data_IF_368960695709
#
_entry.id   IF_368960695709
#
_cell.length_a   1.000
_cell.length_b   1.000
_cell.length_c   1.000
_cell.angle_alpha   90.00
_cell.angle_beta   90.00
_cell.angle_gamma   90.00
#
_symmetry.space_group_name_H-M   'P 1'
#
loop_
_entity.id
_entity.type
_entity.pdbx_description
1 polymer ?
#
# COMPACT_ATOMS: atom_id res chain seq x y z
N UNK A 1 19.61 -18.02 21.76
CA UNK A 1 18.96 -17.82 21.21
C UNK A 1 18.03 -18.64 20.27
N UNK A 2 16.64 -18.48 19.76
CA UNK A 2 15.87 -19.89 19.44
C UNK A 2 15.92 -19.61 17.84
N UNK A 3 16.25 -20.72 17.22
CA UNK A 3 16.53 -21.21 15.67
C UNK A 3 15.47 -19.74 14.80
N UNK A 4 14.04 -19.76 15.57
CA UNK A 4 13.28 -18.98 14.78
C UNK A 4 13.74 -17.51 14.90
N UNK A 5 14.39 -16.89 16.12
CA UNK A 5 15.03 -15.61 16.12
C UNK A 5 16.42 -15.66 15.54
N UNK A 6 17.05 -16.49 14.96
CA UNK A 6 17.85 -16.42 14.10
C UNK A 6 17.48 -16.05 12.65
N UNK A 7 16.83 -16.71 12.26
CA UNK A 7 15.64 -16.87 10.86
C UNK A 7 15.65 -15.34 10.69
N UNK A 8 14.59 -15.02 11.40
CA UNK A 8 13.83 -13.53 11.70
C UNK A 8 14.91 -12.56 11.39
N UNK A 9 16.55 -12.65 11.87
CA UNK A 9 17.39 -11.62 11.95
C UNK A 9 17.63 -12.07 10.87
N UNK A 10 18.33 -13.14 10.29
CA UNK A 10 18.55 -13.33 8.76
C UNK A 10 18.02 -12.49 7.57
N UNK A 11 16.67 -12.90 7.77
CA UNK A 11 15.95 -12.24 6.56
C UNK A 11 15.81 -11.04 6.60
N UNK A 12 15.41 -10.61 8.13
CA UNK A 12 15.77 -8.83 8.46
C UNK A 12 16.93 -8.11 7.72
N UNK A 13 18.58 -8.81 8.19
CA UNK A 13 19.44 -7.95 8.12
C UNK A 13 20.51 -8.46 6.34
N UNK A 14 19.63 -9.85 5.93
CA UNK A 14 20.31 -10.37 4.92
C UNK A 14 20.61 -9.65 3.72
N UNK A 15 19.75 -7.87 3.60
CA UNK A 15 20.34 -6.95 2.86
C UNK A 15 21.27 -5.65 2.76
N UNK A 16 21.17 -5.56 3.82
CA UNK A 16 21.66 -3.97 4.73
C UNK A 16 23.10 -4.23 5.59
N UNK A 17 23.50 -3.01 5.28
CA UNK A 17 25.01 -3.23 5.55
C UNK A 17 25.26 -2.60 7.31
N UNK A 18 23.94 -2.35 8.06
CA UNK A 18 24.26 -1.91 9.42
C UNK A 18 23.35 -2.86 10.21
N UNK A 19 23.97 -4.19 10.79
CA UNK A 19 23.83 -4.85 11.70
C UNK A 19 24.01 -4.48 13.23
N UNK A 20 23.31 -4.45 14.21
CA UNK A 20 24.18 -3.68 15.27
C UNK A 20 25.02 -4.77 15.89
N UNK A 21 26.04 -4.42 16.53
CA UNK A 21 27.19 -5.43 16.61
C UNK A 21 26.79 -6.42 17.51
N UNK A 22 26.03 -5.88 18.45
CA UNK A 22 25.94 -7.20 19.43
C UNK A 22 24.95 -7.95 18.99
N UNK A 23 24.01 -8.34 18.16
CA UNK A 23 23.26 -9.32 17.47
C UNK A 23 24.02 -9.99 16.81
N UNK A 24 25.16 -9.38 15.92
CA UNK A 24 26.24 -10.00 15.03
C UNK A 24 26.71 -11.33 15.80
N UNK A 25 27.23 -10.53 16.71
CA UNK A 25 28.02 -11.86 17.74
C UNK A 25 27.23 -13.05 18.30
N UNK A 26 26.29 -12.56 18.67
CA UNK A 26 25.08 -13.51 18.91
C UNK A 26 24.85 -14.54 17.80
N UNK A 27 24.01 -14.08 17.01
CA UNK A 27 24.32 -14.54 15.26
C UNK A 27 25.13 -15.74 15.12
N UNK A 28 26.08 -14.71 15.08
CA UNK A 28 28.16 -15.78 14.53
C UNK A 28 27.36 -16.89 15.83
N UNK A 29 27.57 -16.75 16.71
CA UNK A 29 27.78 -17.83 18.00
C UNK A 29 26.81 -18.79 17.99
N UNK A 30 25.53 -18.80 17.38
CA UNK A 30 24.34 -19.37 17.09
C UNK A 30 24.45 -20.33 15.91
N UNK A 31 24.96 -19.62 14.58
CA UNK A 31 25.61 -20.26 13.49
C UNK A 31 26.67 -21.04 13.62
N UNK A 32 27.58 -20.72 14.71
CA UNK A 32 28.37 -21.51 15.04
C UNK A 32 28.50 -23.20 15.43
N UNK A 33 27.14 -23.02 16.35
CA UNK A 33 26.51 -24.08 16.84
C UNK A 33 25.58 -24.93 16.80
N UNK A 34 24.82 -24.26 15.38
CA UNK A 34 23.88 -25.17 14.69
C UNK A 34 23.96 -24.87 12.97
N UNK A 35 23.96 -26.30 12.86
CA UNK A 35 24.16 -26.72 11.93
C UNK A 35 22.84 -26.47 10.60
N UNK A 36 21.90 -26.24 10.94
CA UNK A 36 21.14 -25.92 10.14
C UNK A 36 20.38 -24.83 9.78
N UNK A 37 20.90 -23.65 10.71
CA UNK A 37 20.39 -22.54 10.67
C UNK A 37 22.10 -21.87 9.97
N UNK A 38 23.29 -22.42 9.89
CA UNK A 38 24.53 -22.02 9.08
C UNK A 38 24.35 -22.31 7.72
N UNK A 39 23.62 -23.64 7.20
CA UNK A 39 23.24 -23.85 6.01
C UNK A 39 22.12 -22.96 5.04
N UNK A 40 21.42 -22.61 5.97
CA UNK A 40 20.33 -22.12 5.86
C UNK A 40 20.26 -20.32 4.78
N UNK A 41 21.79 -20.39 6.50
CA UNK A 41 22.38 -18.62 5.74
C UNK A 41 22.91 -18.57 4.67
N UNK A 42 23.62 -19.60 4.49
CA UNK A 42 24.34 -19.58 3.53
C UNK A 42 23.62 -20.30 1.72
N UNK A 43 22.65 -20.54 1.97
CA UNK A 43 21.79 -20.51 1.17
C UNK A 43 20.92 -19.22 0.85
N UNK A 44 20.32 -18.63 1.42
CA UNK A 44 20.09 -17.43 1.74
C UNK A 44 20.93 -16.38 1.01
N UNK A 45 22.08 -15.93 1.48
CA UNK A 45 23.26 -15.24 1.01
C UNK A 45 23.52 -15.36 -0.32
N UNK A 46 23.53 -16.98 -1.10
CA UNK A 46 23.35 -17.32 -2.47
C UNK A 46 22.35 -16.72 -3.49
N UNK A 47 21.17 -16.45 -2.84
CA UNK A 47 19.87 -15.92 -3.27
C UNK A 47 19.92 -14.40 -3.39
N UNK A 48 20.35 -14.17 -2.15
CA UNK A 48 20.74 -12.29 -2.27
C UNK A 48 21.75 -11.96 -3.08
N UNK A 49 23.00 -12.55 -2.98
CA UNK A 49 23.67 -12.72 -4.34
C UNK A 49 23.20 -12.44 -5.71
N UNK A 50 22.78 -13.48 -6.08
CA UNK A 50 21.77 -13.69 -6.96
C UNK A 50 21.20 -12.41 -7.90
N UNK A 51 20.17 -12.05 -6.69
CA UNK A 51 19.13 -10.86 -6.91
C UNK A 51 20.14 -9.92 -7.19
N UNK A 52 21.27 -9.67 -6.75
CA UNK A 52 21.88 -8.75 -6.31
C UNK A 52 23.41 -7.98 -7.66
N UNK A 53 23.37 -9.68 -8.24
CA UNK A 53 24.42 -9.56 -9.58
C UNK A 53 23.48 -9.78 -10.87
N UNK A 54 22.16 -10.12 -10.83
CA UNK A 54 21.13 -10.10 -11.88
C UNK A 54 21.42 -8.67 -12.51
N UNK A 55 22.26 -7.97 -12.97
CA UNK A 55 22.24 -7.04 -14.54
C UNK A 55 20.88 -6.24 -14.08
N UNK A 56 20.18 -5.48 -13.41
CA UNK A 56 19.82 -4.57 -14.00
C UNK A 56 20.40 -3.68 -14.09
N UNK A 57 21.15 -3.10 -15.55
CA UNK A 57 21.48 -2.05 -16.03
C UNK A 57 20.47 -0.73 -15.57
N UNK A 58 21.34 0.10 -15.65
CA UNK A 58 20.48 1.66 -14.95
C UNK A 58 19.48 1.59 -15.63
N UNK A 59 18.44 1.53 -14.94
CA UNK A 59 17.22 1.84 -15.80
C UNK A 59 17.28 3.28 -16.59
N UNK A 60 17.26 3.04 -17.86
CA UNK A 60 17.14 4.45 -18.44
C UNK A 60 15.93 5.21 -18.07
N UNK A 61 16.73 6.68 -18.18
CA UNK A 61 15.88 7.66 -17.26
C UNK A 61 14.48 7.85 -18.22
N UNK A 62 13.21 7.03 -17.82
CA UNK A 62 12.60 6.60 -18.39
C UNK A 62 11.19 7.97 -18.10
N UNK A 63 11.56 8.19 -16.98
CA UNK A 63 10.60 10.14 -16.46
C UNK A 63 10.57 10.76 -17.66
N UNK A 64 11.71 10.94 -18.23
CA UNK A 64 11.21 12.06 -19.53
C UNK A 64 10.53 11.13 -20.28
N UNK A 65 10.65 10.46 -20.97
CA UNK A 65 9.69 9.60 -21.79
C UNK A 65 8.18 9.35 -21.49
N UNK A 66 7.71 9.10 -20.21
CA UNK A 66 6.81 8.43 -19.50
C UNK A 66 6.05 10.04 -19.71
N UNK A 67 6.80 11.21 -19.10
CA UNK A 67 6.06 12.59 -18.65
C UNK A 67 5.81 13.09 -20.31
N UNK A 68 6.41 12.72 -21.43
CA UNK A 68 6.37 13.19 -22.50
C UNK A 68 5.23 12.81 -23.06
N UNK A 69 4.74 11.34 -23.02
CA UNK A 69 3.65 10.61 -22.97
C UNK A 69 2.48 11.04 -22.57
N UNK A 70 2.74 11.60 -21.52
CA UNK A 70 1.38 11.50 -20.21
C UNK A 70 0.91 13.17 -20.81
N UNK A 71 1.79 14.28 -21.22
CA UNK A 71 1.75 15.79 -21.71
C UNK A 71 1.27 15.53 -23.08
N UNK A 72 -0.03 14.98 -23.38
CA UNK A 72 -0.90 15.21 -24.80
C UNK A 72 -0.91 16.76 -24.93
N UNK A 73 -0.25 17.45 -25.75
CA UNK A 73 -0.70 18.53 -26.21
C UNK A 73 -1.90 18.59 -26.70
N UNK A 74 -3.09 19.28 -25.96
CA UNK A 74 -4.37 19.14 -26.77
C UNK A 74 -5.54 19.04 -25.51
N UNK A 75 -5.10 17.87 -24.65
CA UNK A 75 -5.98 17.58 -23.16
C UNK A 75 -5.84 18.32 -22.41
N UNK A 76 -5.22 19.24 -22.41
CA UNK A 76 -5.74 20.56 -21.36
C UNK A 76 -7.04 21.53 -22.13
N UNK A 77 -6.89 21.69 -23.27
CA UNK A 77 -7.95 22.29 -23.76
C UNK A 77 -9.78 21.81 -23.53
N UNK A 78 -10.10 20.22 -23.45
CA UNK A 78 -10.85 19.87 -22.92
C UNK A 78 -11.12 20.18 -21.46
N UNK A 79 -12.07 20.86 -21.20
CA UNK A 79 -12.38 21.13 -19.47
C UNK A 79 -13.50 19.79 -19.52
N UNK A 80 -12.44 18.74 -19.12
CA UNK A 80 -13.57 17.58 -18.43
C UNK A 80 -14.06 18.19 -17.25
N UNK A 81 -15.68 18.42 -17.18
CA UNK A 81 -16.78 19.66 -16.89
C UNK A 81 -16.39 19.85 -15.41
N UNK A 82 -16.44 21.60 -14.46
CA UNK A 82 -16.30 21.69 -13.96
C UNK A 82 -16.33 20.89 -13.16
N UNK A 83 -15.03 20.54 -12.19
CA UNK A 83 -14.64 19.78 -10.79
C UNK A 83 -15.65 19.86 -9.91
N UNK A 84 -16.60 18.60 -9.73
CA UNK A 84 -17.82 18.86 -8.87
C UNK A 84 -17.46 19.72 -7.02
N UNK A 85 -18.33 20.54 -6.73
CA UNK A 85 -17.68 21.24 -5.92
C UNK A 85 -17.53 20.52 -4.49
N UNK A 86 -16.10 20.02 -3.79
CA UNK A 86 -16.30 20.06 -2.63
C UNK A 86 -17.77 19.24 -1.55
N UNK A 87 -17.97 20.40 -1.44
CA UNK A 87 -19.30 20.32 -0.60
C UNK A 87 -20.22 19.19 -1.52
N UNK A 88 -20.61 18.79 -2.58
CA UNK A 88 -21.11 18.19 -3.42
C UNK A 88 -20.84 16.88 -3.19
N UNK A 89 -19.34 16.66 -2.54
CA UNK A 89 -18.67 15.48 -2.89
C UNK A 89 -18.80 14.54 -1.05
N UNK A 90 -18.68 15.56 -0.29
CA UNK A 90 -18.82 15.28 0.92
C UNK A 90 -20.28 15.42 1.01
N UNK A 91 -21.30 16.01 0.52
CA UNK A 91 -22.39 15.65 1.25
C UNK A 91 -22.87 14.06 0.39
N UNK A 92 -22.70 13.65 -0.91
CA UNK A 92 -22.71 11.85 -1.40
C UNK A 92 -22.26 11.62 -0.33
N UNK A 93 -20.87 10.90 0.42
CA UNK A 93 -20.14 10.56 0.85
C UNK A 93 -21.10 10.43 2.81
N UNK A 94 -21.17 11.62 2.86
CA UNK A 94 -22.65 11.59 3.50
C UNK A 94 -23.86 10.75 3.20
N UNK A 95 -24.59 10.76 2.53
CA UNK A 95 -25.13 9.91 1.89
C UNK A 95 -25.23 8.29 1.62
N UNK A 96 -23.93 8.01 0.96
CA UNK A 96 -23.64 7.21 1.35
C UNK A 96 -22.93 6.36 2.70
N UNK A 97 -22.71 7.18 3.88
CA UNK A 97 -22.11 6.68 5.17
C UNK A 97 -23.69 6.22 5.43
N UNK A 98 -24.66 7.30 5.31
CA UNK A 98 -25.76 6.70 6.47
C UNK A 98 -26.44 5.56 5.99
N UNK A 99 -26.24 5.74 4.69
CA UNK A 99 -26.89 4.41 3.77
C UNK A 99 -26.37 3.00 4.18
N UNK A 100 -25.48 3.59 4.91
CA UNK A 100 -24.88 1.78 4.84
C UNK A 100 -25.14 1.64 6.37
N UNK A 101 -24.95 2.86 7.13
CA UNK A 101 -24.76 2.27 8.73
C UNK A 101 -26.41 2.14 9.13
N UNK A 102 -27.61 2.61 7.93
CA UNK A 102 -28.73 2.42 8.03
C UNK A 102 -28.92 0.58 7.83
N UNK A 103 -28.52 0.36 6.62
CA UNK A 103 -28.52 -1.23 6.43
C UNK A 103 -27.91 -1.64 6.88
N UNK A 104 -26.99 -1.67 8.20
CA UNK A 104 -26.50 -2.99 8.89
C UNK A 104 -27.42 -2.96 10.19
N UNK A 105 -28.08 -1.50 10.76
CA UNK A 105 -29.10 -1.93 11.47
C UNK A 105 -30.17 -2.82 11.13
N UNK A 106 -30.39 -2.23 9.74
CA UNK A 106 -32.02 -3.46 9.49
C UNK A 106 -31.34 -4.72 9.35
N UNK A 107 -30.29 -5.10 9.22
CA UNK A 107 -30.07 -6.61 9.05
C UNK A 107 -30.05 -6.96 10.51
N UNK A 108 -30.40 -6.22 11.87
CA UNK A 108 -30.03 -6.62 13.01
C UNK A 108 -31.47 -7.08 13.85
N UNK A 109 -32.20 -6.43 12.98
CA UNK A 109 -34.00 -6.23 13.88
C UNK A 109 -34.99 -6.69 12.69
N UNK A 110 -34.39 -7.62 11.62
CA UNK A 110 -35.17 -8.47 10.78
C UNK A 110 -35.17 -10.07 10.74
N UNK A 111 -36.15 -10.71 11.05
CA UNK A 111 -36.10 -12.01 10.88
C UNK A 111 -35.39 -12.64 10.05
N UNK A 112 -35.30 -12.19 8.23
CA UNK A 112 -34.05 -13.05 7.97
C UNK A 112 -33.14 -12.51 7.98
N UNK A 113 -32.65 -11.96 8.73
CA UNK A 113 -30.80 -12.25 8.94
C UNK A 113 -30.46 -13.29 9.56
N UNK A 114 -30.83 -14.58 10.47
CA UNK A 114 -30.50 -15.31 10.65
C UNK A 114 -30.07 -16.61 9.85
N UNK A 115 -30.36 -16.81 8.72
CA UNK A 115 -29.83 -17.62 7.44
C UNK A 115 -28.85 -16.94 6.72
N UNK A 116 -29.16 -15.94 6.72
CA UNK A 116 -27.88 -14.92 5.51
C UNK A 116 -26.91 -14.62 6.39
N UNK A 117 -26.44 -14.56 7.91
CA UNK A 117 -26.02 -13.95 8.75
C UNK A 117 -24.19 -14.72 8.83
N UNK A 118 -23.98 -15.83 8.44
CA UNK A 118 -22.69 -16.29 8.42
C UNK A 118 -22.28 -16.33 7.11
N UNK A 119 -22.88 -16.00 5.79
CA UNK A 119 -21.58 -16.67 4.60
C UNK A 119 -21.97 -15.35 3.74
N UNK A 120 -22.93 -14.30 3.81
CA UNK A 120 -22.96 -12.81 2.78
C UNK A 120 -22.37 -11.69 3.85
N UNK A 121 -22.06 -11.73 5.07
CA UNK A 121 -22.00 -10.72 5.95
C UNK A 121 -20.70 -9.85 5.37
N UNK A 122 -19.85 -11.19 5.26
CA UNK A 122 -18.42 -11.35 4.49
C UNK A 122 -18.13 -10.49 3.33
N UNK A 123 -18.86 -10.74 2.25
CA UNK A 123 -18.84 -10.58 1.13
C UNK A 123 -19.34 -8.97 0.53
N UNK A 124 -20.60 -9.14 1.92
CA UNK A 124 -21.05 -7.81 1.53
C UNK A 124 -20.09 -6.09 2.48
N UNK A 125 -19.63 -6.69 3.41
CA UNK A 125 -18.66 -6.17 4.69
C UNK A 125 -17.53 -5.72 3.49
N UNK A 126 -16.83 -6.63 2.48
CA UNK A 126 -15.81 -5.98 1.57
C UNK A 126 -16.18 -5.52 0.60
N UNK A 127 -17.08 -5.96 -0.07
CA UNK A 127 -17.55 -4.78 -1.16
C UNK A 127 -17.87 -3.60 -0.80
N UNK A 128 -18.53 -3.58 0.12
CA UNK A 128 -18.81 -2.03 0.55
C UNK A 128 -17.58 -1.60 1.25
N UNK A 129 -16.68 -2.62 1.89
CA UNK A 129 -15.31 -1.56 2.09
C UNK A 129 -14.44 -1.56 0.84
N UNK A 130 -14.32 -1.97 -0.14
CA UNK A 130 -13.91 -2.12 -1.50
C UNK A 130 -14.44 -0.39 -2.09
N UNK A 131 -15.67 -0.78 -2.56
CA UNK A 131 -16.28 0.73 -2.81
C UNK A 131 -16.30 1.88 -1.92
N UNK A 132 -16.63 2.11 -0.63
CA UNK A 132 -15.85 3.22 0.35
C UNK A 132 -14.24 3.80 -0.17
N UNK A 133 -13.29 2.50 -0.08
CA UNK A 133 -11.82 2.98 -0.54
C UNK A 133 -12.28 3.43 -2.05
N UNK A 134 -12.28 3.08 -2.99
CA UNK A 134 -12.44 3.74 -4.32
C UNK A 134 -13.04 5.06 -4.35
N UNK A 135 -14.20 5.25 -3.59
CA UNK A 135 -14.82 6.37 -3.62
C UNK A 135 -14.04 7.67 -2.88
N UNK A 136 -13.09 6.98 -1.94
CA UNK A 136 -12.18 7.97 -1.07
C UNK A 136 -10.81 8.50 -1.75
N UNK A 137 -10.20 7.22 -2.44
CA UNK A 137 -9.43 7.60 -4.04
C UNK A 137 -9.31 8.36 -4.71
N UNK A 138 -10.69 8.19 -5.63
CA UNK A 138 -11.32 9.13 -6.27
C UNK A 138 -11.18 10.79 -6.01
N UNK A 139 -11.92 11.14 -4.33
CA UNK A 139 -12.35 12.17 -4.34
C UNK A 139 -10.83 12.75 -3.37
N UNK A 140 -9.75 12.00 -3.37
CA UNK A 140 -8.64 12.74 -3.05
C UNK A 140 -7.66 13.48 -3.84
N UNK A 141 -8.30 12.19 -4.86
CA UNK A 141 -7.01 12.74 -6.53
C UNK A 141 -7.60 13.36 -7.20
N UNK A 142 -9.45 13.85 -6.98
CA UNK A 142 -10.32 15.01 -7.81
C UNK A 142 -9.36 16.64 -7.01
N UNK A 143 -9.25 16.24 -5.80
CA UNK A 143 -9.12 17.46 -4.96
C UNK A 143 -7.49 17.70 -4.30
N UNK A 144 -6.45 16.97 -5.21
CA UNK A 144 -5.38 17.02 -4.62
C UNK A 144 -5.09 18.22 -5.08
N UNK A 145 -4.93 18.67 -5.70
CA UNK A 145 -4.52 20.53 -6.36
C UNK A 145 -5.37 21.46 -4.81
N UNK A 146 -6.88 21.32 -5.27
CA UNK A 146 -7.06 21.81 -3.55
C UNK A 146 -6.58 22.17 -2.03
N UNK A 147 -5.81 20.56 -2.11
CA UNK A 147 -5.18 20.90 -1.28
C UNK A 147 -3.59 20.93 -0.74
N UNK A 148 -2.86 21.07 -2.33
CA UNK A 148 -1.76 21.56 -2.60
C UNK A 148 -1.52 22.66 -2.19
N UNK A 149 -2.86 23.37 -2.81
CA UNK A 149 -2.62 25.17 -2.74
C UNK A 149 -2.93 25.54 -1.34
N UNK A 150 -4.04 24.50 -0.25
CA UNK A 150 -4.20 25.35 0.82
C UNK A 150 -3.20 24.92 1.85
N UNK A 151 -2.45 23.94 1.41
CA UNK A 151 -1.13 23.48 2.36
C UNK A 151 0.15 24.03 1.86
N UNK A 152 0.15 25.11 0.91
CA UNK A 152 1.31 25.41 0.07
C UNK A 152 2.45 24.45 -0.20
N UNK A 153 2.02 23.23 -0.67
CA UNK A 153 2.98 22.40 -0.97
C UNK A 153 2.86 22.41 -2.87
N UNK A 154 2.54 23.45 -3.46
CA UNK A 154 2.03 23.95 -4.91
C UNK A 154 3.99 24.27 -5.03
N UNK A 155 4.39 23.95 -6.37
CA UNK A 155 5.71 24.39 -6.94
C UNK A 155 6.06 26.05 -6.30
N UNK A 156 7.04 26.14 -5.77
CA UNK A 156 7.70 27.36 -5.42
C UNK A 156 7.93 27.65 -7.11
N UNK A 157 7.84 28.90 -7.78
CA UNK A 157 7.70 29.17 -8.95
C UNK A 157 9.24 29.89 -8.29
N UNK A 158 10.17 29.50 -9.07
CA UNK A 158 11.91 30.37 -9.19
C UNK A 158 12.22 30.71 -10.36
#
# INVERSE_FOLDING_TARGET
MTCERATELIDQYGGETSVPPLVRIRLAFHLAHCRTCAEEAVRMERVYRFLRTDYISEAPDLRSVIMDKINIPGEAENPVGEPVSLRNWVLVGMIVFFSLLLSSVGLEFSAPGILLRSNLLLPITLTLGFGVTIYGSVFIASHMDDFSERFGLGPREL
#
